data_IF_646894033111
#
_entry.id   IF_646894033111
#
_cell.length_a   1.000
_cell.length_b   1.000
_cell.length_c   1.000
_cell.angle_alpha   90.00
_cell.angle_beta   90.00
_cell.angle_gamma   90.00
#
_symmetry.space_group_name_H-M   'P 1'
#
loop_
_entity.id
_entity.type
_entity.pdbx_description
1 polymer ?
#
# COMPACT_ATOMS: atom_id res chain seq x y z
N UNK A 1 2.11 31.87 -9.04
CA UNK A 1 0.70 31.92 -8.67
C UNK A 1 0.57 31.58 -7.13
N UNK A 2 -0.40 32.21 -6.44
CA UNK A 2 -0.38 32.23 -5.40
C UNK A 2 -1.65 30.72 -4.72
N UNK A 3 -0.86 29.66 -4.19
CA UNK A 3 -1.26 28.12 -4.09
C UNK A 3 -2.23 28.53 -2.72
N UNK A 4 -3.58 28.23 -2.87
CA UNK A 4 -4.66 28.62 -1.73
C UNK A 4 -5.13 26.98 -1.58
N UNK A 5 -5.04 26.28 -0.65
CA UNK A 5 -6.19 24.90 -0.25
C UNK A 5 -6.25 25.04 1.31
N UNK A 6 -7.06 24.26 1.85
CA UNK A 6 -7.57 24.33 3.11
C UNK A 6 -7.41 22.15 2.58
N UNK A 7 -6.68 21.88 3.50
CA UNK A 7 -6.59 19.76 3.84
C UNK A 7 -6.59 19.69 5.49
N UNK A 8 -7.33 18.78 5.75
CA UNK A 8 -7.84 17.51 6.31
C UNK A 8 -7.35 16.31 6.43
N UNK A 9 -6.21 16.00 6.79
CA UNK A 9 -5.67 14.52 6.84
C UNK A 9 -5.82 13.74 8.54
N UNK A 10 -5.98 12.75 8.21
CA UNK A 10 -6.13 11.63 9.14
C UNK A 10 -5.35 10.06 8.82
N UNK A 11 -4.56 10.16 10.40
CA UNK A 11 -3.74 8.64 10.07
C UNK A 11 -4.70 8.08 11.36
N UNK A 12 -4.42 6.47 11.83
CA UNK A 12 -5.05 5.94 12.63
C UNK A 12 -4.56 4.58 12.68
N UNK A 13 -3.56 3.90 13.66
CA UNK A 13 -2.90 3.04 13.56
C UNK A 13 -3.32 1.80 14.65
N UNK A 14 -3.75 0.73 14.79
CA UNK A 14 -4.06 -0.27 15.80
C UNK A 14 -3.52 -1.30 15.92
N UNK A 15 -2.39 -2.08 16.77
CA UNK A 15 -1.26 -3.10 16.70
C UNK A 15 -1.97 -3.66 18.03
N UNK A 16 -2.20 -5.20 17.51
CA UNK A 16 -2.59 -6.34 18.78
C UNK A 16 -1.19 -7.20 18.89
N UNK A 17 -0.83 -7.37 19.56
CA UNK A 17 0.25 -8.73 19.56
C UNK A 17 -0.46 -9.96 20.50
N UNK A 18 -0.39 -11.40 19.38
CA UNK A 18 -0.69 -12.13 20.49
C UNK A 18 0.33 -13.27 20.27
N UNK A 19 0.09 -13.98 21.76
CA UNK A 19 1.22 -15.40 21.68
C UNK A 19 2.44 -15.25 21.22
N UNK A 20 2.96 -13.66 22.10
CA UNK A 20 4.36 -13.09 21.56
C UNK A 20 5.03 -13.03 20.41
N UNK A 21 4.73 -13.52 19.40
CA UNK A 21 5.48 -13.73 18.33
C UNK A 21 4.44 -13.23 17.16
N UNK A 22 3.14 -13.29 16.99
CA UNK A 22 2.03 -12.99 16.26
C UNK A 22 1.94 -11.30 16.68
N UNK A 23 1.25 -11.04 15.51
CA UNK A 23 0.74 -9.27 15.68
C UNK A 23 0.18 -9.49 14.69
N UNK A 24 -1.14 -8.42 14.74
CA UNK A 24 -1.53 -7.65 14.00
C UNK A 24 -1.53 -6.02 13.62
N UNK A 25 -2.07 -5.76 12.35
CA UNK A 25 -1.51 -4.09 12.70
C UNK A 25 -3.19 -3.62 11.44
N UNK A 26 -3.97 -3.05 11.83
CA UNK A 26 -5.09 -2.50 11.22
C UNK A 26 -4.64 -0.69 11.03
N UNK A 27 -4.79 -0.44 9.79
CA UNK A 27 -4.23 1.00 9.69
C UNK A 27 -5.78 1.21 9.02
N UNK A 28 -6.31 2.81 9.63
CA UNK A 28 -7.13 3.57 8.49
C UNK A 28 -6.50 5.01 8.51
N UNK A 29 -6.71 5.55 6.99
CA UNK A 29 -5.98 7.28 6.55
C UNK A 29 -6.82 7.36 5.32
N UNK A 30 -6.53 8.55 5.91
CA UNK A 30 -8.12 9.64 4.64
C UNK A 30 -7.50 10.77 4.92
N UNK A 31 -8.04 11.32 4.04
CA UNK A 31 -7.73 12.99 3.84
C UNK A 31 -9.05 13.66 2.69
N UNK A 32 -9.38 14.72 2.65
CA UNK A 32 -9.72 15.55 1.94
C UNK A 32 -9.49 16.72 1.59
N UNK A 33 -8.97 17.87 0.55
CA UNK A 33 -8.82 18.88 0.16
C UNK A 33 -9.74 19.59 -0.80
N UNK A 34 -9.90 20.80 -0.33
CA UNK A 34 -10.80 22.58 -1.20
C UNK A 34 -9.78 23.38 -0.94
N UNK A 35 -10.32 24.25 -1.73
CA UNK A 35 -9.46 25.93 -2.23
C UNK A 35 -9.31 25.83 -4.14
N UNK A 36 -9.15 26.81 -4.04
CA UNK A 36 -8.70 27.08 -5.72
C UNK A 36 -8.07 25.96 -6.11
N UNK A 37 -6.48 25.90 -5.23
CA UNK A 37 -5.41 24.70 -5.59
C UNK A 37 -5.67 23.68 -5.00
N UNK A 38 -6.56 22.46 -4.47
CA UNK A 38 -6.79 21.46 -3.68
C UNK A 38 -5.31 20.90 -3.81
N UNK A 39 -5.16 20.44 -3.47
CA UNK A 39 -4.00 19.48 -2.85
C UNK A 39 -4.51 17.89 -3.57
N UNK A 40 -3.50 17.36 -4.24
CA UNK A 40 -4.06 15.84 -5.20
C UNK A 40 -3.19 14.60 -4.64
N UNK A 41 -4.41 13.82 -4.09
CA UNK A 41 -3.64 12.67 -3.37
C UNK A 41 -3.60 11.21 -4.60
N UNK A 42 -2.59 10.62 -4.27
CA UNK A 42 -2.33 9.72 -5.47
C UNK A 42 -2.43 8.58 -4.51
N UNK A 43 -2.92 6.75 -4.84
CA UNK A 43 -2.66 5.42 -4.40
C UNK A 43 -2.54 4.98 -4.77
N UNK A 44 -2.05 3.61 -4.19
CA UNK A 44 -1.25 2.49 -4.96
C UNK A 44 0.23 1.87 -4.53
N UNK A 45 0.41 1.23 -5.11
CA UNK A 45 1.80 -0.07 -4.76
C UNK A 45 2.05 0.30 -3.26
N UNK A 46 3.47 0.50 -2.91
CA UNK A 46 4.13 0.04 -1.55
C UNK A 46 4.80 1.19 -1.11
N UNK A 47 5.40 1.63 0.42
CA UNK A 47 6.25 2.15 0.84
C UNK A 47 7.71 1.49 -0.13
N UNK A 48 8.67 2.64 -0.31
CA UNK A 48 10.03 2.05 -0.55
C UNK A 48 10.21 0.98 -1.67
N UNK A 49 9.48 1.02 -3.01
CA UNK A 49 9.42 -0.03 -3.53
C UNK A 49 11.16 0.06 -4.42
N UNK A 50 11.80 -1.20 -4.51
CA UNK A 50 13.12 -1.59 -5.23
C UNK A 50 12.38 -1.80 -6.75
N UNK A 51 12.27 -1.24 -7.24
CA UNK A 51 11.93 -1.42 -9.01
C UNK A 51 11.33 -0.70 -9.95
N UNK A 52 11.30 -0.62 -11.39
CA UNK A 52 10.64 0.57 -12.07
C UNK A 52 9.23 0.31 -11.34
N UNK A 53 9.10 2.08 -11.35
CA UNK A 53 8.17 2.78 -11.25
C UNK A 53 7.35 3.49 -12.63
N UNK A 54 6.39 2.86 -13.25
CA UNK A 54 5.85 3.12 -14.31
C UNK A 54 5.24 4.20 -14.11
N UNK A 55 5.51 5.59 -14.85
CA UNK A 55 5.01 7.00 -13.90
C UNK A 55 4.44 7.62 -15.34
N UNK A 56 3.05 7.72 -14.92
CA UNK A 56 2.01 8.26 -16.28
C UNK A 56 2.79 9.69 -16.28
N UNK A 57 2.24 10.72 -17.47
CA UNK A 57 2.74 11.78 -17.68
C UNK A 57 2.04 12.96 -16.96
N UNK A 58 0.66 12.47 -16.67
CA UNK A 58 0.13 13.44 -15.24
C UNK A 58 0.30 13.84 -14.27
N UNK A 59 2.17 13.23 -13.72
CA UNK A 59 2.40 13.10 -12.87
C UNK A 59 3.86 14.64 -13.02
N UNK A 60 3.99 14.69 -14.37
CA UNK A 60 5.18 15.62 -14.78
C UNK A 60 4.32 17.05 -14.74
N UNK A 61 3.38 17.39 -14.23
CA UNK A 61 3.45 19.01 -14.34
C UNK A 61 4.05 19.59 -13.04
N UNK A 62 4.83 20.73 -12.89
CA UNK A 62 5.77 21.04 -12.39
C UNK A 62 4.93 21.23 -10.90
N UNK A 63 3.67 21.91 -11.32
CA UNK A 63 2.67 22.27 -9.81
C UNK A 63 2.57 21.00 -9.21
N UNK A 64 2.37 19.53 -9.92
CA UNK A 64 2.13 18.10 -9.08
C UNK A 64 3.36 17.98 -8.55
N UNK A 65 4.38 18.07 -8.72
CA UNK A 65 5.47 17.42 -8.33
C UNK A 65 6.51 18.02 -6.38
N UNK A 66 5.73 18.96 -6.13
CA UNK A 66 5.62 19.43 -4.52
C UNK A 66 4.11 19.43 -4.01
N UNK A 67 3.56 19.20 -4.25
CA UNK A 67 1.89 18.96 -4.16
C UNK A 67 1.28 17.55 -4.03
N UNK A 68 1.97 16.75 -4.99
CA UNK A 68 1.38 15.16 -4.66
C UNK A 68 1.39 14.43 -3.66
N UNK A 69 1.19 13.86 -2.93
CA UNK A 69 1.24 12.85 -1.67
C UNK A 69 0.29 11.86 -1.91
N UNK A 70 1.86 10.63 -2.45
CA UNK A 70 1.37 9.42 -2.37
C UNK A 70 1.30 8.53 -1.20
N UNK A 71 -0.42 8.14 -1.10
CA UNK A 71 -0.83 7.40 -0.18
C UNK A 71 0.08 6.00 -0.33
N UNK A 72 0.24 5.30 0.15
CA UNK A 72 0.68 4.13 0.40
C UNK A 72 0.37 3.46 2.30
N UNK A 73 -0.09 1.81 1.80
CA UNK A 73 0.33 0.86 0.82
C UNK A 73 -0.73 0.45 0.16
N UNK A 74 -1.11 0.32 -0.81
CA UNK A 74 -2.22 0.00 -1.21
C UNK A 74 -1.63 -1.23 -2.86
N UNK A 75 -0.99 -1.99 -2.52
CA UNK A 75 -0.27 -3.42 -2.97
C UNK A 75 -1.98 -3.61 -4.41
N UNK A 76 -0.74 -4.52 -5.17
CA UNK A 76 -2.07 -4.75 -6.51
C UNK A 76 -2.41 -3.76 -7.16
N UNK A 77 -2.48 -2.54 -6.55
CA UNK A 77 -2.87 -1.29 -7.34
C UNK A 77 -1.67 -1.06 -7.98
N UNK A 78 -1.57 -0.01 -9.14
CA UNK A 78 -0.20 0.22 -9.47
C UNK A 78 -0.05 1.84 -9.08
N UNK A 79 0.94 2.33 -9.15
CA UNK A 79 1.54 3.99 -8.60
C UNK A 79 0.81 4.68 -9.24
N UNK A 80 -0.36 5.59 -8.60
CA UNK A 80 -0.79 6.40 -9.34
C UNK A 80 -1.81 6.23 -10.54
N UNK A 81 -2.01 5.29 -10.15
CA UNK A 81 -3.49 4.83 -10.88
C UNK A 81 -5.03 5.43 -10.43
N UNK A 82 -4.87 5.72 -9.05
CA UNK A 82 -5.91 6.62 -8.37
C UNK A 82 -5.39 7.89 -8.07
N UNK A 83 -6.07 8.93 -8.19
CA UNK A 83 -5.66 10.14 -8.18
C UNK A 83 -7.60 11.33 -7.13
N UNK A 84 -6.95 11.81 -6.89
CA UNK A 84 -8.37 12.54 -6.41
C UNK A 84 -7.96 13.75 -5.08
N UNK A 85 -9.06 14.72 -4.90
CA UNK A 85 -8.92 16.01 -3.99
C UNK A 85 -9.49 15.13 -2.80
N UNK A 86 -9.66 14.17 -2.39
CA UNK A 86 -10.71 13.32 -1.61
C UNK A 86 -9.32 11.65 -1.72
N UNK A 87 -9.46 11.07 -0.43
CA UNK A 87 -8.89 9.70 -0.39
C UNK A 87 -9.28 8.91 0.90
N UNK A 88 -9.59 7.72 0.89
CA UNK A 88 -9.54 6.84 1.96
C UNK A 88 -8.90 5.13 1.71
N UNK A 89 -8.09 4.96 2.93
CA UNK A 89 -7.61 3.81 2.68
C UNK A 89 -7.60 3.49 4.01
N UNK A 90 -7.45 1.88 4.18
CA UNK A 90 -7.59 0.60 4.83
C UNK A 90 -6.63 -0.36 4.74
N UNK A 91 -5.75 -0.49 5.70
CA UNK A 91 -4.73 -1.48 5.83
C UNK A 91 -4.75 -2.60 6.56
N UNK A 92 -4.72 -3.34 6.67
CA UNK A 92 -5.18 -4.91 7.39
C UNK A 92 -3.55 -5.79 7.24
N UNK A 93 -2.93 -6.20 7.98
CA UNK A 93 -1.76 -6.63 8.16
C UNK A 93 -1.81 -7.98 9.15
N UNK A 94 -1.82 -9.07 8.59
CA UNK A 94 -1.24 -10.43 10.21
C UNK A 94 0.08 -10.34 9.71
N UNK A 95 0.90 -10.48 10.86
CA UNK A 95 2.05 -10.95 10.93
C UNK A 95 2.32 -12.39 11.81
N UNK A 96 2.86 -13.26 11.41
CA UNK A 96 3.48 -14.90 12.02
C UNK A 96 5.16 -14.95 11.93
N UNK A 97 5.42 -15.68 12.87
CA UNK A 97 6.55 -16.33 12.70
C UNK A 97 6.68 -17.69 11.43
N UNK A 98 7.15 -17.07 10.09
CA UNK A 98 7.12 -17.91 9.27
C UNK A 98 8.69 -18.98 9.24
N UNK A 99 9.89 -18.31 9.50
CA UNK A 99 11.42 -19.13 9.75
C UNK A 99 11.90 -18.34 11.19
N UNK A 100 11.95 -19.34 11.85
CA UNK A 100 12.67 -18.98 12.80
C UNK A 100 14.49 -18.71 13.12
N UNK A 101 14.78 -20.15 12.14
CA UNK A 101 15.99 -20.77 12.10
C UNK A 101 16.30 -21.11 10.41
N UNK A 102 16.73 -20.49 9.51
CA UNK A 102 17.18 -21.57 8.84
C UNK A 102 18.68 -21.31 8.50
N UNK A 103 19.42 -22.32 8.57
CA UNK A 103 21.36 -22.33 8.06
C UNK A 103 21.31 -23.32 6.57
N UNK A 104 22.20 -22.68 6.14
CA UNK A 104 22.50 -23.23 4.49
C UNK A 104 24.14 -23.37 4.58
N UNK A 105 25.23 -24.16 3.98
CA UNK A 105 25.99 -24.50 3.75
C UNK A 105 26.55 -24.31 2.61
N UNK A 106 25.46 -24.84 1.43
CA UNK A 106 26.16 -24.96 0.29
C UNK A 106 25.04 -23.79 -0.39
N UNK A 107 25.01 -22.62 -1.24
CA UNK A 107 26.63 -22.74 -1.97
C UNK A 107 27.36 -21.59 -1.27
N UNK A 108 26.84 -20.96 0.02
CA UNK A 108 27.27 -19.94 0.83
C UNK A 108 26.97 -20.14 2.40
N UNK A 109 28.06 -20.63 3.09
CA UNK A 109 27.02 -20.69 4.72
C UNK A 109 26.46 -19.21 4.66
N UNK A 110 25.02 -19.52 4.91
CA UNK A 110 24.32 -18.68 5.35
C UNK A 110 23.36 -18.88 6.61
N UNK A 111 23.50 -18.01 7.99
CA UNK A 111 22.37 -18.20 9.03
C UNK A 111 21.29 -16.77 8.39
N UNK A 112 20.50 -17.41 8.31
CA UNK A 112 19.06 -16.32 8.41
C UNK A 112 18.12 -16.60 9.59
N UNK A 113 17.73 -15.58 9.92
CA UNK A 113 16.89 -15.95 11.27
C UNK A 113 15.59 -14.64 11.59
N UNK A 114 14.58 -14.77 12.12
CA UNK A 114 13.34 -14.04 12.13
C UNK A 114 13.04 -13.71 11.09
N UNK A 115 12.67 -14.66 9.97
CA UNK A 115 11.75 -14.45 9.00
C UNK A 115 10.10 -14.32 9.25
N UNK A 116 9.84 -13.11 9.24
CA UNK A 116 8.23 -12.85 9.65
C UNK A 116 7.84 -12.70 8.11
N UNK A 117 6.57 -14.27 8.14
CA UNK A 117 5.78 -14.25 7.38
C UNK A 117 4.55 -13.12 7.54
N UNK A 118 3.76 -12.90 6.15
CA UNK A 118 2.53 -11.54 6.49
C UNK A 118 1.82 -11.56 5.73
N UNK A 119 0.31 -11.99 6.14
CA UNK A 119 -0.87 -11.62 4.94
C UNK A 119 -1.26 -10.65 5.29
N UNK A 120 -1.66 -9.71 4.18
CA UNK A 120 -2.61 -8.23 4.42
C UNK A 120 -3.77 -8.17 3.34
N UNK A 121 -4.35 -7.17 3.59
CA UNK A 121 -5.71 -6.92 2.65
C UNK A 121 -5.21 -5.56 2.96
N UNK A 122 -5.61 -4.83 1.90
CA UNK A 122 -5.03 -3.39 1.45
C UNK A 122 -6.43 -2.59 0.38
N UNK A 123 -7.32 -1.53 1.11
CA UNK A 123 -8.82 -1.21 0.80
C UNK A 123 -8.74 0.12 0.35
N UNK A 124 -8.41 1.03 -0.57
CA UNK A 124 -8.27 2.23 -1.31
C UNK A 124 -9.14 2.95 -2.44
N UNK A 125 -9.58 3.80 -1.95
CA UNK A 125 -10.50 4.89 -3.20
C UNK A 125 -9.78 6.61 -2.92
N UNK A 126 -9.64 6.74 -4.07
CA UNK A 126 -9.75 8.05 -3.90
C UNK A 126 -10.66 9.02 -5.11
N UNK A 127 -11.09 9.98 -4.82
CA UNK A 127 -12.20 10.83 -5.81
C UNK A 127 -11.82 12.36 -6.17
N UNK A 128 -12.51 12.89 -6.67
CA UNK A 128 -12.84 14.33 -6.90
C UNK A 128 -14.18 14.73 -6.77
N UNK A 129 -14.57 15.94 -5.72
CA UNK A 129 -15.39 16.44 -5.71
C UNK A 129 -16.80 15.00 -5.15
N UNK A 130 -18.04 15.81 -5.28
CA UNK A 130 -18.69 14.53 -4.82
C UNK A 130 -18.83 13.27 -5.58
N UNK A 131 -18.00 12.96 -6.72
CA UNK A 131 -18.46 12.06 -7.66
C UNK A 131 -18.19 10.68 -7.32
N UNK A 132 -17.77 10.24 -6.01
CA UNK A 132 -17.59 9.10 -5.22
C UNK A 132 -18.65 7.89 -5.54
N UNK A 133 -18.58 6.68 -5.94
CA UNK A 133 -19.18 5.49 -6.20
C UNK A 133 -18.29 5.23 -5.59
N UNK A 134 -19.30 3.70 -4.56
CA UNK A 134 -19.42 2.70 -4.09
C UNK A 134 -19.07 1.29 -4.47
N UNK A 135 -19.79 1.34 -5.31
CA UNK A 135 -20.35 -0.17 -6.22
C UNK A 135 -21.78 0.50 -7.10
N UNK A 136 -21.37 -0.70 -8.17
CA UNK A 136 -22.34 -0.82 -9.69
C UNK A 136 -22.81 -2.08 -9.63
N UNK A 137 -24.47 -2.61 -10.02
CA UNK A 137 -24.76 -3.55 -10.46
C UNK A 137 -24.69 -3.90 -11.82
N UNK A 138 -24.42 -2.80 -12.61
CA UNK A 138 -24.49 -2.85 -13.96
C UNK A 138 -23.21 -3.67 -14.41
N UNK A 139 -23.59 -4.74 -14.93
CA UNK A 139 -22.62 -5.96 -15.36
C UNK A 139 -22.24 -7.69 -14.26
N UNK A 140 -22.97 -7.07 -13.11
CA UNK A 140 -22.62 -7.68 -12.07
C UNK A 140 -22.24 -6.69 -10.77
N UNK A 141 -22.47 -7.21 -9.45
CA UNK A 141 -22.03 -6.27 -8.57
C UNK A 141 -20.75 -5.94 -8.39
N UNK A 142 -20.16 -5.12 -8.38
CA UNK A 142 -19.03 -5.10 -8.42
C UNK A 142 -18.26 -3.40 -7.74
N UNK A 143 -17.26 -3.31 -6.80
CA UNK A 143 -16.59 -2.18 -6.72
C UNK A 143 -16.35 -1.00 -7.42
N UNK A 144 -16.72 0.20 -7.58
CA UNK A 144 -16.51 1.32 -8.82
C UNK A 144 -15.50 1.93 -8.64
N UNK A 145 -15.24 2.59 -7.31
CA UNK A 145 -14.39 3.70 -7.09
C UNK A 145 -13.11 3.13 -6.28
N UNK A 146 -13.51 1.39 -5.38
CA UNK A 146 -12.88 1.28 -4.07
C UNK A 146 -12.12 -0.01 -5.26
N UNK A 147 -10.89 0.12 -5.04
CA UNK A 147 -9.58 -0.82 -5.03
C UNK A 147 -9.21 -1.94 -4.05
N UNK A 148 -9.17 -3.16 -4.32
CA UNK A 148 -8.94 -4.03 -3.10
C UNK A 148 -7.61 -4.93 -3.70
N UNK A 149 -6.36 -5.20 -3.15
CA UNK A 149 -5.40 -5.80 -2.84
C UNK A 149 -5.43 -6.97 -1.60
N UNK A 150 -5.26 -7.78 -2.18
CA UNK A 150 -4.79 -8.70 -0.83
C UNK A 150 -3.46 -9.72 -1.34
N UNK A 151 -2.69 -10.21 -0.16
CA UNK A 151 -1.76 -11.16 -0.50
C UNK A 151 -0.98 -11.45 0.36
N UNK A 152 0.32 -12.11 0.23
CA UNK A 152 1.36 -12.83 1.41
C UNK A 152 2.70 -11.85 0.73
N UNK A 153 3.31 -11.79 1.83
CA UNK A 153 5.08 -11.89 2.18
C UNK A 153 5.83 -12.52 3.00
N UNK A 154 6.87 -11.52 2.74
CA UNK A 154 8.29 -11.96 3.72
C UNK A 154 8.89 -10.95 4.34
N UNK A 155 9.30 -11.04 5.83
CA UNK A 155 10.12 -9.58 6.01
C UNK A 155 10.87 -10.76 6.72
N UNK A 156 12.54 -9.94 6.40
CA UNK A 156 13.72 -10.26 6.88
C UNK A 156 14.89 -9.21 7.30
N UNK A 157 14.81 -9.21 8.73
CA UNK A 157 15.85 -8.04 9.23
C UNK A 157 17.19 -8.72 8.65
N UNK A 158 17.84 -7.80 8.08
CA UNK A 158 19.05 -8.05 7.48
C UNK A 158 19.78 -7.27 8.18
N UNK A 159 20.99 -7.94 9.25
CA UNK A 159 22.20 -7.74 9.59
C UNK A 159 21.57 -6.42 10.88
N UNK A 160 20.07 -6.38 11.10
CA UNK A 160 19.63 -5.58 12.32
C UNK A 160 19.51 -3.78 12.13
N UNK A 161 19.98 -3.51 10.98
CA UNK A 161 19.40 -2.25 10.69
C UNK A 161 18.35 -1.89 9.16
N UNK A 162 18.84 -2.87 8.06
CA UNK A 162 17.66 -3.39 7.61
C UNK A 162 16.77 -4.33 7.21
N UNK A 163 15.46 -3.57 7.08
CA UNK A 163 14.00 -4.79 6.85
C UNK A 163 14.12 -4.88 5.05
N UNK A 164 14.41 -5.97 4.83
CA UNK A 164 13.60 -6.93 3.44
C UNK A 164 12.43 -7.41 3.32
N UNK A 165 11.80 -6.97 2.22
CA UNK A 165 9.99 -6.90 2.77
C UNK A 165 10.05 -7.63 1.01
N UNK A 166 9.27 -8.78 0.77
CA UNK A 166 9.39 -9.32 -0.50
C UNK A 166 7.70 -9.40 -0.28
N UNK A 167 6.40 -8.75 -1.10
CA UNK A 167 4.95 -8.94 -0.87
C UNK A 167 4.44 -9.86 -2.67
N UNK A 168 3.49 -10.47 -2.48
CA UNK A 168 2.92 -11.29 -3.46
C UNK A 168 1.35 -10.23 -3.73
N UNK A 169 0.94 -9.55 -4.11
CA UNK A 169 -0.21 -9.23 -4.07
C UNK A 169 -1.36 -9.51 -5.52
N UNK A 170 -2.61 -9.90 -4.97
CA UNK A 170 -3.60 -9.71 -6.02
C UNK A 170 -4.20 -8.76 -6.42
N UNK A 171 -5.01 -8.33 -6.91
CA UNK A 171 -6.47 -7.11 -7.04
C UNK A 171 -7.62 -7.76 -7.16
N UNK A 172 -8.51 -7.01 -6.75
CA UNK A 172 -10.07 -7.75 -7.15
C UNK A 172 -11.03 -6.35 -6.55
N UNK A 173 -11.93 -6.67 -7.63
CA UNK A 173 -13.45 -5.56 -7.28
C UNK A 173 -14.43 -6.35 -6.83
N UNK A 174 -13.82 -7.58 -6.02
CA UNK A 174 -15.35 -8.47 -5.92
C UNK A 174 -15.90 -9.07 -6.66
N UNK A 175 -15.59 -9.15 -7.77
CA UNK A 175 -15.97 -9.92 -9.05
C UNK A 175 -15.38 -10.58 -9.51
N UNK A 176 -14.09 -10.15 -9.84
CA UNK A 176 -12.90 -10.80 -10.25
C UNK A 176 -11.85 -10.97 -9.66
N UNK A 177 -10.65 -11.84 -9.88
CA UNK A 177 -9.37 -11.56 -9.35
C UNK A 177 -8.22 -11.54 -10.36
N UNK A 178 -7.26 -10.68 -10.46
CA UNK A 178 -6.13 -10.89 -11.51
C UNK A 178 -5.57 -12.20 -11.27
N UNK A 179 -5.43 -12.74 -12.79
CA UNK A 179 -4.49 -13.68 -12.55
C UNK A 179 -3.59 -14.00 -12.28
N UNK A 180 -2.55 -12.98 -12.07
CA UNK A 180 -0.99 -13.05 -11.87
C UNK A 180 -0.85 -12.18 -10.97
N UNK A 181 -0.09 -12.69 -9.60
CA UNK A 181 -0.08 -11.22 -8.34
C UNK A 181 1.29 -10.49 -9.04
N UNK A 182 1.17 -9.50 -8.55
CA UNK A 182 1.99 -8.35 -8.54
C UNK A 182 3.16 -8.53 -7.73
N UNK A 183 4.63 -8.75 -8.07
CA UNK A 183 5.10 -9.02 -7.17
C UNK A 183 6.28 -7.72 -6.34
N UNK A 184 6.02 -7.44 -5.00
CA UNK A 184 6.84 -6.58 -4.53
C UNK A 184 7.93 -6.79 -3.60
N UNK A 185 9.52 -6.85 -4.26
CA UNK A 185 10.31 -6.47 -3.42
C UNK A 185 10.71 -4.50 -2.52
N UNK A 186 10.76 -4.57 -1.70
CA UNK A 186 11.39 -3.39 -0.90
C UNK A 186 12.16 -3.42 0.45
N UNK A 187 12.98 -2.47 0.74
CA UNK A 187 13.96 -2.38 1.71
C UNK A 187 13.45 -0.35 2.13
N UNK A 188 13.59 -0.94 3.70
CA UNK A 188 13.74 -0.04 4.54
C UNK A 188 14.79 0.11 5.75
N UNK A 189 14.85 1.13 6.55
CA UNK A 189 15.70 1.00 7.85
C UNK A 189 14.03 0.59 8.99
N UNK A 190 14.93 -0.36 9.88
CA UNK A 190 13.74 -0.40 11.06
C UNK A 190 13.93 1.07 11.14
N UNK A 191 13.08 1.11 11.79
CA UNK A 191 12.65 2.39 13.03
C UNK A 191 11.94 1.54 14.25
#
# INVERSE_FOLDING_TARGET
RNVEFYALEFDYRKYWHFAKTFSMALRFSGGASTGATPKQYFLGGTTNWIGSRTFDATVYDVENLYFANVVTPLRGVPYYSLSGDRYGLINWELRFPFIQYLAMKYPLPIVLGNITGVVFTDIGAAWFGDNFKFGTSQGGNRLQDVHTGFGVGARMNLFGFALLRYDLAWTTDFNTISHSPTSYFSLGADF
#
